data_IF_239645762409
#
_entry.id   IF_239645762409
#
_cell.length_a   1.000
_cell.length_b   1.000
_cell.length_c   1.000
_cell.angle_alpha   90.00
_cell.angle_beta   90.00
_cell.angle_gamma   90.00
#
_symmetry.space_group_name_H-M   'P 1'
#
loop_
_entity.id
_entity.type
_entity.pdbx_description
1 polymer ?
#
# COMPACT_ATOMS: atom_id res chain seq x y z
N UNK A 1 39.27 15.52 9.72
CA UNK A 1 37.66 15.74 8.67
C UNK A 1 36.66 14.93 9.10
N UNK A 2 35.94 15.50 9.86
CA UNK A 2 34.88 14.92 10.64
C UNK A 2 33.39 15.67 10.62
N UNK A 3 33.85 17.14 10.43
CA UNK A 3 32.61 17.93 10.76
C UNK A 3 31.99 17.85 9.04
N UNK A 4 32.65 18.29 7.97
CA UNK A 4 32.43 18.28 7.07
C UNK A 4 30.97 17.28 6.52
N UNK A 5 31.01 15.98 7.32
CA UNK A 5 30.62 14.69 6.81
C UNK A 5 28.83 15.09 7.47
N UNK A 6 29.20 15.38 8.81
CA UNK A 6 27.50 15.73 10.12
C UNK A 6 27.03 17.18 9.01
N UNK A 7 27.92 18.08 8.28
CA UNK A 7 27.12 19.43 7.86
C UNK A 7 26.01 18.91 6.63
N UNK A 8 26.73 18.18 5.90
CA UNK A 8 26.32 17.04 4.52
C UNK A 8 24.79 16.76 4.67
N UNK A 9 24.78 15.94 5.92
CA UNK A 9 24.11 14.44 6.34
C UNK A 9 22.56 15.93 6.88
N UNK A 10 22.83 16.57 7.60
CA UNK A 10 21.86 17.84 8.16
C UNK A 10 21.00 18.33 6.88
N UNK A 11 21.78 19.08 5.98
CA UNK A 11 21.70 19.57 5.20
C UNK A 11 20.40 18.85 4.08
N UNK A 12 21.03 17.15 4.04
CA UNK A 12 20.11 16.36 3.00
C UNK A 12 19.22 16.28 4.07
N UNK A 13 18.93 16.23 5.53
CA UNK A 13 17.39 15.67 5.98
C UNK A 13 16.83 16.42 6.08
N UNK A 14 17.02 17.92 5.78
CA UNK A 14 16.40 19.25 5.65
C UNK A 14 15.68 19.25 4.52
N UNK A 15 16.74 18.68 3.13
CA UNK A 15 16.23 18.84 1.56
C UNK A 15 15.32 17.99 1.72
N UNK A 16 15.24 16.22 2.21
CA UNK A 16 13.86 15.85 2.11
C UNK A 16 13.08 15.70 2.98
N UNK A 17 11.87 16.22 2.16
CA UNK A 17 10.70 16.20 3.00
C UNK A 17 10.56 15.06 3.52
N UNK A 18 10.12 15.39 4.96
CA UNK A 18 10.53 14.45 5.94
C UNK A 18 8.43 14.03 5.49
N UNK A 19 8.18 12.92 4.84
CA UNK A 19 7.09 12.55 5.20
C UNK A 19 6.69 12.17 6.58
N UNK A 20 5.65 12.91 6.68
CA UNK A 20 5.22 12.09 8.35
C UNK A 20 5.70 10.60 8.57
N UNK A 21 6.00 9.73 9.80
CA UNK A 21 6.21 8.54 9.42
C UNK A 21 4.68 8.48 9.43
N UNK A 22 3.98 8.22 8.12
CA UNK A 22 2.18 7.67 8.77
C UNK A 22 2.25 6.04 9.60
N UNK A 23 2.38 6.84 10.89
CA UNK A 23 2.09 5.41 12.27
C UNK A 23 0.99 4.41 11.57
N UNK A 24 -0.04 5.16 11.02
CA UNK A 24 -1.31 4.59 10.97
C UNK A 24 -1.33 4.36 9.24
N UNK A 25 -1.42 2.86 8.66
CA UNK A 25 -2.02 3.18 7.54
C UNK A 25 -2.79 3.84 7.01
N UNK A 26 -2.85 4.13 5.62
CA UNK A 26 -3.72 4.95 5.27
C UNK A 26 -5.15 3.72 4.93
N UNK A 27 -6.26 4.97 5.66
CA UNK A 27 -7.34 3.53 4.74
C UNK A 27 -7.95 3.76 3.83
N UNK A 28 -7.84 2.56 2.83
CA UNK A 28 -8.12 2.66 1.62
C UNK A 28 -8.96 1.35 1.32
N UNK A 29 -10.21 1.54 0.84
CA UNK A 29 -10.90 0.67 0.25
C UNK A 29 -10.33 0.33 -1.26
N UNK A 30 -9.94 -0.75 -1.77
CA UNK A 30 -9.95 -1.40 -3.27
C UNK A 30 -10.28 -2.42 -3.62
N UNK A 31 -10.25 -2.73 -4.86
CA UNK A 31 -10.92 -4.56 -5.56
C UNK A 31 -9.64 -5.29 -6.16
N UNK A 32 -9.77 -6.20 -5.20
CA UNK A 32 -8.94 -7.35 -6.13
C UNK A 32 -9.86 -8.28 -7.03
N UNK A 33 -9.13 -8.61 -7.71
CA UNK A 33 -9.25 -9.65 -9.03
C UNK A 33 -8.58 -10.71 -9.14
N UNK A 34 -9.29 -11.80 -9.52
CA UNK A 34 -8.55 -13.37 -9.92
C UNK A 34 -9.20 -14.04 -10.47
N UNK A 35 -8.41 -14.78 -12.02
CA UNK A 35 -8.87 -15.62 -12.69
C UNK A 35 -8.85 -16.84 -11.80
N UNK A 36 -10.22 -17.70 -12.22
CA UNK A 36 -10.13 -19.12 -11.65
C UNK A 36 -9.93 -20.01 -12.80
N UNK A 37 -9.95 -21.35 -12.19
CA UNK A 37 -10.17 -22.27 -13.64
C UNK A 37 -11.73 -21.86 -14.70
N UNK A 38 -11.74 -22.31 -15.77
CA UNK A 38 -12.50 -22.11 -16.83
C UNK A 38 -12.96 -20.77 -17.17
N UNK A 39 -11.74 -20.01 -17.06
CA UNK A 39 -11.62 -18.15 -17.07
C UNK A 39 -12.70 -17.67 -16.09
N UNK A 40 -13.17 -18.34 -15.42
CA UNK A 40 -14.03 -17.74 -14.15
C UNK A 40 -13.11 -16.37 -13.79
N UNK A 41 -13.70 -14.97 -13.25
CA UNK A 41 -13.21 -13.90 -12.79
C UNK A 41 -13.91 -13.58 -11.92
N UNK A 42 -13.32 -14.12 -10.55
CA UNK A 42 -13.65 -13.32 -9.73
C UNK A 42 -13.23 -12.04 -8.74
N UNK A 43 -13.85 -11.21 -8.38
CA UNK A 43 -13.95 -10.13 -7.51
C UNK A 43 -13.81 -10.26 -6.27
N UNK A 44 -13.31 -9.50 -5.12
CA UNK A 44 -13.40 -8.79 -3.74
C UNK A 44 -13.00 -7.44 -3.51
N UNK A 45 -13.58 -7.38 -2.54
CA UNK A 45 -13.05 -5.70 -1.67
C UNK A 45 -12.47 -6.30 -0.34
N UNK A 46 -11.52 -5.18 -0.43
CA UNK A 46 -10.37 -5.25 0.50
C UNK A 46 -10.67 -3.64 1.05
N UNK A 47 -9.95 -3.78 2.29
CA UNK A 47 -10.11 -2.11 3.33
C UNK A 47 -8.53 -2.79 3.95
N UNK A 48 -8.11 -2.16 3.96
CA UNK A 48 -6.63 -1.42 4.65
C UNK A 48 -7.40 -0.20 5.83
N UNK A 49 -7.29 -1.25 7.28
CA UNK A 49 -7.52 -0.24 7.92
C UNK A 49 -6.24 0.56 8.58
N UNK A 50 -6.33 1.55 9.75
CA UNK A 50 -5.81 2.03 10.34
C UNK A 50 -4.04 1.27 10.88
N UNK A 51 -4.63 0.17 11.37
CA UNK A 51 -3.50 -0.60 12.14
C UNK A 51 -2.82 -1.39 11.16
N UNK A 52 -3.11 -1.24 9.74
CA UNK A 52 -1.93 -2.01 8.76
C UNK A 52 -2.49 -3.27 8.49
N UNK A 53 -3.42 -4.17 9.00
CA UNK A 53 -4.50 -4.99 8.14
C UNK A 53 -5.16 -4.83 7.43
N UNK A 54 -5.19 -5.97 6.70
CA UNK A 54 -6.62 -5.69 5.51
C UNK A 54 -7.21 -7.03 5.11
N UNK A 55 -8.74 -5.98 5.66
CA UNK A 55 -9.85 -6.79 5.64
C UNK A 55 -10.42 -6.83 4.25
N UNK A 56 -10.65 -8.19 3.96
CA UNK A 56 -11.10 -8.69 2.34
C UNK A 56 -12.69 -9.35 2.58
N UNK A 57 -13.57 -8.90 1.73
CA UNK A 57 -14.65 -9.62 1.74
C UNK A 57 -14.39 -11.09 0.95
N UNK A 58 -15.30 -12.24 0.71
CA UNK A 58 -15.33 -13.31 -0.07
C UNK A 58 -15.29 -12.82 -1.18
N UNK A 59 -14.95 -13.82 -2.22
CA UNK A 59 -14.72 -13.79 -3.53
C UNK A 59 -15.91 -13.83 -4.39
N UNK A 60 -16.46 -12.94 -4.87
CA UNK A 60 -18.01 -13.08 -5.85
C UNK A 60 -16.99 -13.34 -7.35
N UNK A 61 -18.11 -14.13 -7.83
CA UNK A 61 -18.04 -14.17 -9.16
C UNK A 61 -18.37 -13.05 -10.25
N UNK A 62 -17.23 -12.12 -11.20
CA UNK A 62 -17.37 -11.47 -11.67
C UNK A 62 -17.28 -11.50 -13.33
N UNK A 63 -18.18 -12.44 -13.93
CA UNK A 63 -17.84 -12.78 -15.53
C UNK A 63 -16.53 -13.30 -15.71
N UNK A 64 -16.02 -13.39 -16.45
CA UNK A 64 -15.03 -14.40 -17.61
C UNK A 64 -13.89 -13.36 -17.70
N UNK A 65 -12.42 -14.10 -17.62
CA UNK A 65 -11.05 -13.48 -17.49
C UNK A 65 -11.39 -13.46 -19.42
N UNK A 66 -10.92 -12.32 -19.71
CA UNK A 66 -10.17 -12.80 -21.72
C UNK A 66 -8.82 -13.01 -21.69
#
# INVERSE_FOLDING_TARGET
>A
MRIFVTLGDLLLAKAVRQAPAEAACSIRTYYEYKCGQGMSRYRRSCTRHPNCTTTCTSWVWAGSCL
#
